data_IF_682689975211
#
_entry.id   IF_682689975211
#
_cell.length_a   1.000
_cell.length_b   1.000
_cell.length_c   1.000
_cell.angle_alpha   90.00
_cell.angle_beta   90.00
_cell.angle_gamma   90.00
#
_symmetry.space_group_name_H-M   'P 1'
#
loop_
_entity.id
_entity.type
_entity.pdbx_description
1 polymer ?
#
# COMPACT_ATOMS: atom_id res chain seq x y z
N UNK A 1 12.85 20.78 16.02
CA UNK A 1 12.87 20.42 14.14
C UNK A 1 13.54 19.42 13.84
N UNK A 2 13.40 18.22 13.24
CA UNK A 2 13.95 17.23 12.79
C UNK A 2 14.81 17.75 11.87
N UNK A 3 16.34 17.85 11.79
CA UNK A 3 17.19 17.90 10.20
C UNK A 3 17.96 16.51 10.28
N UNK A 4 17.94 15.67 9.09
CA UNK A 4 18.61 14.97 8.92
C UNK A 4 20.45 15.41 8.89
N UNK A 5 21.25 14.65 9.66
CA UNK A 5 22.61 15.08 9.78
C UNK A 5 23.17 15.27 8.45
N UNK A 6 23.22 16.52 7.35
CA UNK A 6 24.26 16.86 6.80
C UNK A 6 26.16 16.36 7.02
N UNK A 7 26.81 15.89 6.01
CA UNK A 7 28.42 15.36 6.54
C UNK A 7 28.45 14.29 4.97
N UNK A 8 27.79 14.09 4.47
CA UNK A 8 28.21 13.22 3.14
C UNK A 8 27.38 14.20 2.01
N UNK A 9 28.37 14.52 0.98
CA UNK A 9 28.03 15.75 -0.35
C UNK A 9 27.79 14.97 -1.38
N UNK A 10 28.22 14.15 -2.39
CA UNK A 10 28.14 13.56 -3.53
C UNK A 10 27.91 11.91 -2.98
N UNK A 11 28.07 11.81 -1.85
CA UNK A 11 27.77 10.28 -0.94
C UNK A 11 26.52 10.22 -0.41
N UNK A 12 25.58 10.93 -0.02
CA UNK A 12 24.37 11.05 0.50
C UNK A 12 24.17 9.51 1.17
N UNK A 13 23.18 8.84 1.35
CA UNK A 13 22.46 7.59 1.31
C UNK A 13 21.83 7.08 0.45
N UNK A 14 22.06 8.23 -0.68
CA UNK A 14 20.84 8.45 -1.92
C UNK A 14 19.68 8.36 -1.54
N UNK A 15 18.78 8.38 -2.99
CA UNK A 15 17.39 8.27 -3.20
C UNK A 15 17.17 6.79 -2.47
N UNK A 16 16.33 6.95 -1.18
CA UNK A 16 15.80 5.17 -0.93
C UNK A 16 14.56 4.74 -1.45
N UNK A 17 14.37 3.32 -2.29
CA UNK A 17 13.40 2.82 -2.92
C UNK A 17 12.77 2.28 -2.08
N UNK A 18 11.45 1.73 -1.68
CA UNK A 18 10.68 0.36 -1.33
C UNK A 18 10.52 -0.22 -1.92
N UNK A 19 10.68 -1.40 -2.48
CA UNK A 19 10.49 -2.24 -3.35
C UNK A 19 9.73 -3.46 -2.73
N UNK A 20 8.14 -4.05 -3.18
CA UNK A 20 7.89 -5.21 -3.08
C UNK A 20 8.56 -7.03 -3.60
N UNK A 21 9.14 -7.52 -2.70
CA UNK A 21 9.85 -8.59 -2.90
C UNK A 21 8.96 -9.91 -3.36
N UNK A 22 8.93 -10.85 -4.22
CA UNK A 22 8.09 -12.18 -4.39
C UNK A 22 9.11 -13.53 -3.91
N UNK A 23 8.91 -14.31 -4.25
CA UNK A 23 9.62 -15.95 -4.54
C UNK A 23 9.16 -15.87 -5.87
N UNK A 24 10.52 -16.59 -5.89
CA UNK A 24 10.55 -17.17 -7.84
C UNK A 24 9.56 -17.91 -7.99
N UNK A 25 8.91 -17.25 -9.08
CA UNK A 25 7.41 -17.74 -9.41
C UNK A 25 6.34 -17.78 -9.24
N UNK A 26 6.10 -16.97 -8.24
CA UNK A 26 5.20 -16.50 -7.49
C UNK A 26 3.73 -15.57 -8.13
N UNK A 27 4.53 -14.83 -9.26
CA UNK A 27 3.26 -13.89 -10.33
C UNK A 27 2.44 -14.91 -10.79
N UNK A 28 3.40 -15.84 -11.56
CA UNK A 28 2.82 -17.18 -12.21
C UNK A 28 2.13 -17.92 -11.92
N UNK A 29 2.89 -18.47 -10.73
CA UNK A 29 1.73 -19.38 -10.10
C UNK A 29 0.32 -18.79 -9.37
N UNK A 30 0.76 -17.75 -8.85
CA UNK A 30 -0.46 -16.82 -8.22
C UNK A 30 -1.29 -15.30 -9.39
N UNK A 31 -1.62 -15.64 -10.51
CA UNK A 31 -1.57 -14.71 -10.86
C UNK A 31 -2.23 -13.52 -10.85
N UNK A 32 -3.57 -13.56 -10.04
CA UNK A 32 -4.68 -13.02 -10.02
C UNK A 32 -3.79 -11.81 -8.47
N UNK A 33 -3.35 -12.70 -7.70
CA UNK A 33 -2.40 -11.39 -6.75
C UNK A 33 -1.16 -11.16 -6.74
N UNK A 34 -0.34 -11.47 -7.88
CA UNK A 34 0.50 -10.97 -8.76
C UNK A 34 0.14 -9.90 -9.64
N UNK A 35 -0.44 -9.65 -10.11
CA UNK A 35 -1.80 -8.50 -10.48
C UNK A 35 -1.91 -7.16 -9.31
N UNK A 36 -2.44 -7.63 -8.51
CA UNK A 36 -2.73 -6.57 -7.18
C UNK A 36 -1.23 -6.44 -6.66
N UNK A 37 -0.10 -7.36 -6.43
CA UNK A 37 1.16 -7.04 -5.80
C UNK A 37 2.11 -5.66 -7.18
N UNK A 38 1.66 -5.90 -8.24
CA UNK A 38 2.19 -5.48 -9.10
C UNK A 38 2.21 -3.92 -9.25
N UNK A 39 0.47 -4.19 -9.06
CA UNK A 39 0.09 -2.37 -9.06
C UNK A 39 0.08 -1.62 -7.92
N UNK A 40 -0.06 -2.65 -6.59
CA UNK A 40 0.16 -1.68 -5.04
C UNK A 40 1.46 -0.94 -4.86
N UNK A 41 0.98 0.45 -5.07
CA UNK A 41 2.39 1.54 -5.07
C UNK A 41 1.83 2.09 -3.73
N UNK A 42 2.74 2.45 -3.06
CA UNK A 42 2.53 3.64 -2.11
C UNK A 42 2.76 5.23 -2.66
N UNK A 43 2.60 6.76 -1.63
CA UNK A 43 3.12 7.93 -1.30
C UNK A 43 3.27 7.95 -0.15
N UNK A 44 4.34 8.82 0.09
CA UNK A 44 4.80 9.58 1.61
C UNK A 44 3.32 10.52 1.65
N UNK A 45 2.74 11.08 1.47
CA UNK A 45 1.41 11.79 2.41
C UNK A 45 0.49 10.36 2.30
N UNK A 46 0.34 9.44 1.52
CA UNK A 46 -0.59 8.17 2.39
C UNK A 46 0.13 7.37 3.50
N UNK A 47 1.20 7.34 3.69
CA UNK A 47 1.97 6.54 4.63
C UNK A 47 2.01 7.06 6.07
N UNK A 48 2.64 8.65 5.41
CA UNK A 48 2.68 10.15 6.71
C UNK A 48 1.42 9.90 7.46
N UNK A 49 -0.31 9.80 6.83
CA UNK A 49 -1.39 9.70 7.11
C UNK A 49 -1.40 9.04 8.34
N UNK A 50 -1.05 8.00 8.17
CA UNK A 50 -1.81 6.62 9.15
C UNK A 50 -0.57 6.26 9.83
N UNK A 51 0.43 6.37 9.75
CA UNK A 51 1.91 6.27 10.51
C UNK A 51 1.89 7.00 11.76
N UNK A 52 1.20 8.46 11.93
CA UNK A 52 0.91 8.96 13.20
C UNK A 52 -0.39 8.84 14.32
N UNK A 53 -0.92 7.80 13.49
CA UNK A 53 -1.96 7.27 14.76
C UNK A 53 -0.87 6.27 15.36
N UNK A 54 -0.91 5.27 14.47
CA UNK A 54 0.03 3.87 14.77
C UNK A 54 1.12 4.33 15.90
N UNK A 55 1.85 5.41 15.78
CA UNK A 55 2.78 5.87 16.97
C UNK A 55 2.65 6.39 17.72
N UNK A 56 1.12 6.80 18.04
CA UNK A 56 0.08 7.10 18.97
C UNK A 56 -0.79 5.72 20.05
N UNK A 57 0.03 4.58 19.56
CA UNK A 57 -0.72 3.70 20.02
C UNK A 57 -1.43 2.97 19.29
N UNK A 58 -2.35 3.56 18.00
CA UNK A 58 -3.52 2.77 17.26
C UNK A 58 -3.30 1.55 17.32
N UNK A 59 -4.10 0.52 16.73
CA UNK A 59 -4.51 -0.48 16.02
C UNK A 59 -3.41 -0.23 14.36
N UNK A 60 -3.25 -0.72 14.07
CA UNK A 60 -2.50 -0.51 12.46
C UNK A 60 -3.45 -1.27 11.42
N UNK A 61 -4.21 -2.08 11.60
CA UNK A 61 -5.13 -2.36 10.61
C UNK A 61 -6.80 -2.07 10.44
N UNK A 62 -7.21 -1.66 11.89
CA UNK A 62 -7.72 -0.38 11.62
C UNK A 62 -7.57 1.40 11.46
N UNK A 63 -6.64 1.43 11.57
CA UNK A 63 -5.90 2.79 10.78
C UNK A 63 -5.67 2.50 9.64
N UNK A 64 -5.69 1.83 8.48
CA UNK A 64 -5.13 1.42 7.38
C UNK A 64 -6.68 1.60 6.75
N UNK A 65 -7.32 0.61 7.85
CA UNK A 65 -8.77 0.10 7.46
C UNK A 65 -10.13 2.10 7.00
N UNK A 66 -10.06 2.42 7.88
CA UNK A 66 -10.26 3.89 8.78
C UNK A 66 -10.08 5.09 7.07
N UNK A 67 -8.97 4.82 6.92
CA UNK A 67 -7.71 5.57 5.92
C UNK A 67 -8.37 5.24 4.52
N UNK A 68 -8.87 4.29 4.49
CA UNK A 68 -9.08 3.48 2.59
C UNK A 68 -10.86 3.86 2.91
N UNK A 69 -11.25 3.52 4.19
CA UNK A 69 -12.92 4.21 3.83
C UNK A 69 -12.74 6.06 3.85
N UNK A 70 -12.10 6.63 4.08
CA UNK A 70 -12.40 8.31 3.92
C UNK A 70 -11.24 8.37 2.17
N UNK A 71 -10.73 7.21 1.61
CA UNK A 71 -9.62 7.23 1.09
C UNK A 71 -10.28 6.30 -0.68
N UNK A 72 -11.10 6.64 -0.74
CA UNK A 72 -12.10 5.25 -1.41
C UNK A 72 -11.39 5.48 -2.71
N UNK A 73 -10.83 5.99 -3.74
CA UNK A 73 -9.82 6.06 -4.75
C UNK A 73 -8.84 5.73 -4.41
N UNK A 74 -8.03 5.40 -3.69
CA UNK A 74 -6.56 5.08 -3.35
C UNK A 74 -6.44 3.35 -4.23
N UNK A 75 -7.46 2.79 -3.57
CA UNK A 75 -7.56 1.05 -4.10
C UNK A 75 -7.70 0.89 -5.43
N UNK A 76 -8.49 1.91 -6.46
CA UNK A 76 -8.89 1.45 -7.31
C UNK A 76 -7.71 1.50 -8.41
N UNK A 77 -6.61 1.67 -8.49
CA UNK A 77 -5.39 1.54 -9.13
C UNK A 77 -4.72 0.24 -8.99
N UNK A 78 -4.95 -0.12 -7.54
CA UNK A 78 -4.51 -1.56 -6.78
C UNK A 78 -5.10 -2.72 -7.29
N UNK A 79 -6.20 -2.54 -7.85
CA UNK A 79 -7.26 -3.92 -8.13
C UNK A 79 -7.94 -3.44 -9.19
N UNK A 80 -6.87 -2.57 -9.69
CA UNK A 80 -7.04 -2.93 -11.78
C UNK A 80 -7.02 -3.93 -12.59
N UNK A 81 -7.70 -4.92 -12.67
CA UNK A 81 -7.29 -6.50 -12.99
C UNK A 81 -7.57 -7.30 -12.33
N UNK A 82 -7.40 -7.28 -11.21
CA UNK A 82 -8.10 -7.99 -9.90
C UNK A 82 -9.33 -8.57 -9.64
N UNK A 83 -9.20 -9.68 -9.42
CA UNK A 83 -10.58 -10.37 -8.83
C UNK A 83 -10.59 -10.60 -7.70
N UNK A 84 -11.97 -11.04 -6.97
CA UNK A 84 -11.70 -11.88 -5.58
C UNK A 84 -11.37 -13.54 -6.12
N UNK A 85 -10.94 -13.34 -5.08
CA UNK A 85 -10.33 -15.40 -5.33
C UNK A 85 -11.29 -16.45 -5.81
N UNK A 86 -12.57 -16.16 -5.45
CA UNK A 86 -13.76 -16.91 -6.68
C UNK A 86 -13.76 -15.85 -7.77
N UNK A 87 -12.78 -15.34 -8.50
CA UNK A 87 -13.22 -14.51 -9.78
C UNK A 87 -14.36 -13.85 -9.83
N UNK A 88 -14.87 -13.38 -8.38
CA UNK A 88 -15.53 -11.79 -8.84
C UNK A 88 -15.21 -10.70 -9.03
N UNK A 89 -16.49 -9.94 -9.08
CA UNK A 89 -15.62 -8.20 -8.94
C UNK A 89 -15.31 -7.71 -7.60
N UNK A 90 -13.83 -7.54 -7.71
CA UNK A 90 -12.80 -6.45 -6.54
C UNK A 90 -13.04 -5.58 -6.35
N UNK A 91 -13.78 -4.60 -7.08
CA UNK A 91 -14.30 -3.37 -6.81
C UNK A 91 -15.62 -2.98 -6.13
N UNK A 92 -16.34 -3.65 -6.53
CA UNK A 92 -17.98 -4.37 -5.71
C UNK A 92 -17.44 -5.36 -4.06
N UNK A 93 -16.25 -6.14 -4.08
CA UNK A 93 -16.17 -6.93 -3.11
C UNK A 93 -15.51 -6.01 -2.24
N UNK A 94 -14.50 -5.19 -2.21
CA UNK A 94 -13.88 -3.86 -1.46
C UNK A 94 -14.84 -2.70 -1.37
N UNK A 95 -15.76 -2.37 -2.00
CA UNK A 95 -17.01 -1.70 -1.54
C UNK A 95 -17.92 -2.48 -0.37
N UNK A 96 -17.68 -3.21 -0.68
CA UNK A 96 -18.94 -3.56 0.61
C UNK A 96 -17.71 -3.92 1.32
N UNK A 97 -16.40 -4.24 1.63
CA UNK A 97 -16.19 -4.43 2.82
C UNK A 97 -15.52 -3.56 3.58
N UNK A 98 -15.56 -2.01 3.07
CA UNK A 98 -15.35 -0.76 3.50
C UNK A 98 -16.27 -0.25 3.28
N UNK A 99 -17.19 -0.61 3.63
CA UNK A 99 -18.94 -0.04 3.64
C UNK A 99 -18.93 1.74 2.94
N UNK A 100 -18.58 1.41 1.71
CA UNK A 100 -18.78 2.66 1.37
C UNK A 100 -19.30 2.39 -0.01
#
# INVERSE_FOLDING_TARGET
KITYLDGMGDSGFGAATVSTNVRKGYTTECPNVGKFITNLKFNLDMEGQMMDAILKGSDANKVATDWLKKNPDAIKPWIAGVTTFYGGDAAAAVKTALGS
#
